data_IF_656107316255
#
_entry.id   IF_656107316255
#
_cell.length_a   1.000
_cell.length_b   1.000
_cell.length_c   1.000
_cell.angle_alpha   90.00
_cell.angle_beta   90.00
_cell.angle_gamma   90.00
#
_symmetry.space_group_name_H-M   'P 1'
#
loop_
_entity.id
_entity.type
_entity.pdbx_description
1 polymer ?
#
# COMPACT_ATOMS: atom_id res chain seq x y z
N UNK A 1 -5.73 -38.78 1.08
CA UNK A 1 -5.55 -37.80 0.34
C UNK A 1 -7.06 -37.08 0.38
N UNK A 2 -7.20 -36.30 1.28
CA UNK A 2 -8.79 -35.85 1.52
C UNK A 2 -8.58 -34.13 1.77
N UNK A 3 -8.19 -33.25 1.08
CA UNK A 3 -7.97 -31.87 0.85
C UNK A 3 -7.69 -31.18 -0.24
N UNK A 4 -7.53 -32.20 -1.21
CA UNK A 4 -7.81 -31.59 -2.37
C UNK A 4 -8.87 -31.89 -3.55
N UNK A 5 -9.24 -30.86 -3.68
CA UNK A 5 -10.33 -30.56 -4.31
C UNK A 5 -10.32 -29.16 -5.21
N UNK A 6 -10.02 -29.95 -6.55
CA UNK A 6 -10.00 -29.04 -7.68
C UNK A 6 -11.25 -27.78 -7.88
N UNK A 7 -10.60 -27.02 -8.15
CA UNK A 7 -11.97 -25.67 -8.38
C UNK A 7 -12.15 -25.28 -6.67
N UNK A 8 -11.93 -25.79 -5.66
CA UNK A 8 -12.50 -24.59 -4.52
C UNK A 8 -12.38 -23.29 -4.92
N UNK A 9 -13.57 -22.38 -4.03
CA UNK A 9 -13.36 -21.15 -4.10
C UNK A 9 -13.81 -20.65 -2.58
N UNK A 10 -12.62 -19.58 -2.51
CA UNK A 10 -13.09 -18.93 -1.12
C UNK A 10 -13.71 -17.32 -1.47
N UNK A 11 -14.13 -16.80 -0.74
CA UNK A 11 -14.50 -15.04 -0.58
C UNK A 11 -13.20 -14.82 0.75
N UNK A 12 -12.67 -13.69 0.42
CA UNK A 12 -11.42 -13.34 1.03
C UNK A 12 -11.85 -11.63 0.86
N UNK A 13 -12.48 -11.02 2.28
CA UNK A 13 -13.15 -9.38 2.46
C UNK A 13 -12.01 -9.48 3.28
N UNK A 14 -11.14 -8.55 2.63
CA UNK A 14 -9.80 -7.64 3.45
C UNK A 14 -10.11 -6.54 4.47
N UNK A 15 -11.53 -5.69 3.63
CA UNK A 15 -12.00 -4.44 4.51
C UNK A 15 -12.72 -5.23 6.03
N UNK A 16 -13.19 -6.29 5.82
CA UNK A 16 -13.70 -7.01 6.89
C UNK A 16 -13.05 -7.80 7.72
N UNK A 17 -11.95 -8.22 6.86
CA UNK A 17 -10.77 -9.49 7.46
C UNK A 17 -11.18 -10.78 7.91
N UNK A 18 -12.55 -11.02 6.94
CA UNK A 18 -12.85 -12.81 6.78
C UNK A 18 -13.04 -12.90 5.46
N UNK A 19 -12.88 -14.43 5.86
CA UNK A 19 -12.57 -15.10 4.61
C UNK A 19 -13.74 -16.04 4.99
N UNK A 20 -14.46 -16.09 3.71
CA UNK A 20 -15.72 -17.10 3.61
C UNK A 20 -15.72 -18.26 2.81
N UNK A 21 -15.99 -19.71 3.41
CA UNK A 21 -16.18 -20.53 2.44
C UNK A 21 -16.94 -21.14 1.83
N UNK A 22 -16.69 -21.66 0.75
CA UNK A 22 -17.87 -22.03 -0.35
C UNK A 22 -19.20 -23.18 0.40
N UNK A 23 -19.08 -23.32 1.90
CA UNK A 23 -20.14 -23.80 2.99
C UNK A 23 -20.89 -22.35 3.22
N UNK A 24 -20.49 -21.31 3.27
CA UNK A 24 -20.87 -20.32 4.00
C UNK A 24 -19.98 -19.89 5.34
N UNK A 25 -19.34 -21.03 5.88
CA UNK A 25 -18.51 -20.89 7.00
C UNK A 25 -17.56 -19.43 6.75
N UNK A 26 -17.86 -18.87 8.09
CA UNK A 26 -16.59 -17.24 7.96
C UNK A 26 -16.36 -17.67 8.94
N UNK A 27 -14.79 -16.76 8.65
CA UNK A 27 -13.52 -16.78 9.76
C UNK A 27 -13.01 -15.31 10.04
N UNK A 28 -12.60 -14.99 10.95
CA UNK A 28 -11.82 -14.10 10.77
C UNK A 28 -10.13 -14.12 11.03
N UNK A 29 -9.61 -12.98 10.03
CA UNK A 29 -8.19 -13.23 10.38
C UNK A 29 -7.68 -11.69 10.82
N UNK A 30 -6.43 -11.71 10.88
CA UNK A 30 -5.73 -10.26 11.46
C UNK A 30 -4.88 -9.67 10.40
N UNK A 31 -4.70 -9.29 9.75
CA UNK A 31 -3.55 -8.20 8.52
C UNK A 31 -2.83 -6.69 9.53
N UNK A 32 -1.63 -6.27 9.43
CA UNK A 32 -1.22 -5.02 10.16
C UNK A 32 -2.03 -4.13 9.33
N UNK A 33 -2.46 -3.18 10.21
CA UNK A 33 -3.20 -1.96 9.59
C UNK A 33 -2.06 -1.20 8.64
N UNK A 34 -1.12 -1.26 8.52
CA UNK A 34 -0.44 -0.73 7.05
C UNK A 34 -0.32 -1.47 6.04
N UNK A 35 -0.01 -2.54 6.41
CA UNK A 35 -0.29 -3.59 5.64
C UNK A 35 -1.78 -3.20 4.53
N UNK A 36 -2.58 -3.47 5.74
CA UNK A 36 -4.27 -3.82 5.39
C UNK A 36 -4.54 -2.48 4.93
N UNK A 37 -4.15 -0.92 4.92
CA UNK A 37 -3.94 0.04 3.86
C UNK A 37 -3.64 -0.04 2.59
N UNK A 38 -2.21 -0.68 2.50
CA UNK A 38 -1.42 -1.07 1.11
C UNK A 38 -2.24 -1.37 0.24
N UNK A 39 -2.88 -2.67 0.77
CA UNK A 39 -3.83 -3.89 0.19
C UNK A 39 -5.01 -3.26 -0.31
N UNK A 40 -5.76 -2.43 0.42
CA UNK A 40 -6.88 -1.84 0.14
C UNK A 40 -6.49 -1.31 -1.16
N UNK A 41 -5.33 0.41 -0.88
CA UNK A 41 -5.41 1.26 -2.04
C UNK A 41 -4.32 0.91 -2.79
N UNK A 42 -3.61 -0.35 -3.07
CA UNK A 42 -3.04 -0.79 -4.28
C UNK A 42 -1.57 -0.08 -4.11
N UNK A 43 -1.13 0.50 -3.03
CA UNK A 43 -0.11 1.17 -2.73
C UNK A 43 1.18 -0.07 -2.81
N UNK A 44 2.25 0.41 -3.45
CA UNK A 44 4.04 -0.37 -2.61
C UNK A 44 4.61 0.87 -2.70
N UNK A 45 5.80 0.61 -2.23
CA UNK A 45 7.24 1.42 -1.95
C UNK A 45 7.09 2.83 -2.43
N UNK A 46 6.84 2.30 -3.99
CA UNK A 46 6.84 3.86 -4.80
C UNK A 46 5.38 4.75 -4.69
N UNK A 47 4.53 4.35 -4.64
CA UNK A 47 2.97 4.64 -4.20
C UNK A 47 3.11 5.47 -2.95
N UNK A 48 3.80 4.75 -1.79
CA UNK A 48 3.83 5.30 -0.39
C UNK A 48 4.97 6.48 -0.72
N UNK A 49 5.54 6.68 -1.24
CA UNK A 49 6.95 7.55 -1.34
C UNK A 49 5.98 8.49 -2.06
N UNK A 50 5.25 8.51 -3.55
CA UNK A 50 4.42 9.61 -3.95
C UNK A 50 3.51 10.28 -3.05
N UNK A 51 3.29 9.64 -1.97
CA UNK A 51 2.10 10.13 -1.20
C UNK A 51 2.79 11.45 -0.57
N UNK A 52 3.92 11.36 -0.39
CA UNK A 52 4.57 12.37 0.34
C UNK A 52 5.03 13.65 -0.62
N UNK A 53 4.64 13.37 -2.05
CA UNK A 53 5.27 14.28 -3.43
C UNK A 53 5.07 15.80 -2.61
N UNK A 54 3.99 16.37 -2.37
CA UNK A 54 3.93 18.09 -1.81
C UNK A 54 5.17 18.08 -0.92
N UNK A 55 5.66 17.35 -0.09
CA UNK A 55 6.21 17.62 1.08
C UNK A 55 8.09 17.98 0.18
N UNK A 56 7.93 16.64 -0.35
CA UNK A 56 9.27 16.20 -1.34
C UNK A 56 9.69 17.78 -2.30
N UNK A 57 8.24 18.18 -3.12
CA UNK A 57 8.51 19.46 -3.93
C UNK A 57 8.79 20.81 -3.12
N UNK A 58 8.23 20.48 -2.00
CA UNK A 58 8.36 22.05 -0.87
C UNK A 58 9.62 21.84 -0.37
N UNK A 59 10.34 20.77 0.06
CA UNK A 59 11.54 20.63 0.71
C UNK A 59 12.79 21.28 -0.43
N UNK A 60 12.32 20.49 -2.02
CA UNK A 60 13.23 20.91 -3.23
C UNK A 60 13.20 22.40 -3.30
N UNK A 61 12.26 22.95 -3.22
CA UNK A 61 11.65 24.82 -3.50
C UNK A 61 13.16 25.32 -2.48
N UNK A 62 12.92 24.58 -1.15
CA UNK A 62 13.46 25.64 -0.44
C UNK A 62 15.11 25.34 -0.31
N UNK A 63 15.48 23.67 -0.46
CA UNK A 63 16.67 23.45 -1.21
C UNK A 63 17.49 24.57 -2.10
N UNK A 64 16.71 25.03 -3.44
CA UNK A 64 17.45 24.92 -4.39
C UNK A 64 17.36 26.87 -3.91
N UNK A 65 16.86 27.57 -2.96
CA UNK A 65 16.89 29.26 -2.63
C UNK A 65 18.24 28.90 -1.63
N UNK A 66 18.02 28.33 -0.76
CA UNK A 66 19.42 27.91 0.18
C UNK A 66 20.84 27.89 -0.40
N UNK A 67 20.51 26.88 -1.56
CA UNK A 67 21.83 26.92 -1.79
C UNK A 67 21.73 26.47 -3.41
N UNK A 68 21.66 28.25 -4.02
CA UNK A 68 21.17 27.84 -5.35
C UNK A 68 23.07 27.65 -6.56
N UNK A 69 24.23 27.58 -5.96
CA UNK A 69 24.85 27.01 -6.59
C UNK A 69 25.27 25.33 -6.36
N UNK A 70 24.57 24.83 -6.02
CA UNK A 70 24.51 23.23 -6.12
C UNK A 70 23.20 23.04 -7.48
N UNK A 71 21.98 23.81 -7.48
CA UNK A 71 21.31 23.75 -8.78
C UNK A 71 21.43 24.66 -9.80
N UNK A 72 23.14 24.82 -9.91
CA UNK A 72 23.14 25.13 -11.37
C UNK A 72 22.85 26.50 -11.55
N UNK A 73 22.12 27.87 -10.60
CA UNK A 73 21.95 28.72 -10.44
C UNK A 73 23.25 29.50 -9.98
N UNK A 74 24.50 29.59 -10.97
CA UNK A 74 25.37 30.10 -11.35
C UNK A 74 25.22 31.37 -12.21
N UNK A 75 25.17 32.78 -11.98
CA UNK A 75 25.19 33.53 -13.26
C UNK A 75 26.25 33.63 -12.59
#
# INVERSE_FOLDING_TARGET
AMYHSEGYRLQIDLENQTVTAASGASFSFEVDEFRKHCLLNGLDDIGLTLQAQARIREFEQRHQQRFPWLFGAVH
#
